data_IF_223633964091
#
_entry.id   IF_223633964091
#
_cell.length_a   1.000
_cell.length_b   1.000
_cell.length_c   1.000
_cell.angle_alpha   90.00
_cell.angle_beta   90.00
_cell.angle_gamma   90.00
#
_symmetry.space_group_name_H-M   'P 1'
#
loop_
_entity.id
_entity.type
_entity.pdbx_description
1 polymer ?
#
# COMPACT_ATOMS: atom_id res chain seq x y z
N UNK A 1 -0.01 -2.35 -23.94
CA UNK A 1 -0.15 -1.34 -22.79
C UNK A 1 0.44 -1.77 -21.72
N UNK A 2 1.76 -1.37 -20.79
CA UNK A 2 2.41 -1.38 -19.69
C UNK A 2 1.04 -1.34 -18.78
N UNK A 3 0.76 -2.18 -17.96
CA UNK A 3 -0.15 -2.79 -16.85
C UNK A 3 0.27 -1.99 -15.47
N UNK A 4 -0.34 -1.09 -15.42
CA UNK A 4 0.12 -0.06 -14.33
C UNK A 4 -0.35 -0.25 -13.07
N UNK A 5 0.05 0.22 -11.83
CA UNK A 5 -0.82 0.01 -10.55
C UNK A 5 -2.22 0.74 -10.99
N UNK A 6 -1.98 1.66 -11.20
CA UNK A 6 -3.52 3.22 -12.30
C UNK A 6 -4.63 1.94 -12.56
N UNK A 7 -4.27 1.24 -14.22
CA UNK A 7 -5.06 0.26 -15.00
C UNK A 7 -5.93 -0.90 -13.79
N UNK A 8 -5.05 -1.03 -13.00
CA UNK A 8 -5.44 -2.05 -11.64
C UNK A 8 -6.89 -1.96 -10.87
N UNK A 9 -6.78 -0.38 -10.39
CA UNK A 9 -7.21 0.72 -10.09
C UNK A 9 -8.61 0.68 -10.72
N UNK A 10 -8.83 1.60 -12.19
CA UNK A 10 -9.21 1.52 -12.87
C UNK A 10 -10.64 0.06 -13.36
N UNK A 11 -9.73 -0.71 -13.02
CA UNK A 11 -10.40 -1.77 -13.58
C UNK A 11 -11.20 -2.75 -12.74
N UNK A 12 -10.75 -1.91 -11.03
CA UNK A 12 -11.53 -2.60 -9.89
C UNK A 12 -12.60 -1.81 -10.27
N UNK A 13 -13.04 -0.28 -10.43
CA UNK A 13 -13.87 0.85 -10.66
C UNK A 13 -14.99 -0.08 -11.78
N UNK A 14 -14.42 -0.68 -12.83
CA UNK A 14 -14.99 -1.32 -14.05
C UNK A 14 -16.05 -2.28 -13.25
N UNK A 15 -15.21 -3.45 -12.75
CA UNK A 15 -15.76 -4.77 -12.02
C UNK A 15 -16.92 -4.42 -11.20
N UNK A 16 -16.41 -3.37 -10.32
CA UNK A 16 -17.58 -2.83 -9.31
C UNK A 16 -18.97 -1.74 -10.01
N UNK A 17 -19.09 -1.59 -10.68
CA UNK A 17 -20.01 -1.16 -11.97
C UNK A 17 -20.76 -2.13 -12.63
N UNK A 18 -20.08 -3.11 -12.64
CA UNK A 18 -20.91 -4.07 -13.68
C UNK A 18 -21.21 -5.60 -13.27
N UNK A 19 -21.93 -5.27 -12.08
CA UNK A 19 -22.95 -6.10 -11.19
C UNK A 19 -22.01 -7.61 -11.03
N UNK A 20 -21.40 -7.75 -10.49
CA UNK A 20 -20.59 -9.32 -9.77
C UNK A 20 -20.85 -10.32 -10.30
N UNK A 21 -20.95 -10.50 -11.75
CA UNK A 21 -21.57 -12.09 -12.62
C UNK A 21 -20.55 -12.86 -12.28
N UNK A 22 -19.28 -12.83 -12.78
CA UNK A 22 -18.17 -14.45 -12.18
C UNK A 22 -17.00 -13.24 -11.95
N UNK A 23 -16.09 -13.22 -11.17
CA UNK A 23 -14.86 -13.16 -10.58
C UNK A 23 -13.80 -14.30 -11.19
N UNK A 24 -12.95 -14.59 -11.87
CA UNK A 24 -11.94 -15.22 -11.81
C UNK A 24 -11.25 -15.09 -10.70
N UNK A 25 -11.25 -15.19 -9.62
CA UNK A 25 -10.78 -15.06 -8.14
C UNK A 25 -8.71 -15.13 -8.43
N UNK A 26 -8.52 -16.47 -9.14
CA UNK A 26 -6.94 -16.76 -9.38
C UNK A 26 -6.32 -15.78 -10.38
N UNK A 27 -7.14 -15.02 -11.01
CA UNK A 27 -6.27 -14.12 -11.99
C UNK A 27 -6.23 -12.70 -11.68
N UNK A 28 -7.13 -12.26 -10.16
CA UNK A 28 -6.61 -11.19 -9.62
C UNK A 28 -5.61 -10.28 -9.21
N UNK A 29 -5.53 -9.01 -9.41
CA UNK A 29 -4.05 -8.36 -8.88
C UNK A 29 -4.11 -8.23 -7.48
N UNK A 30 -3.23 -7.89 -6.75
CA UNK A 30 -3.45 -7.80 -5.27
C UNK A 30 -3.77 -6.59 -4.70
N UNK A 31 -4.15 -5.55 -5.89
CA UNK A 31 -4.88 -4.04 -5.66
C UNK A 31 -6.13 -4.71 -5.40
N UNK A 32 -6.52 -5.22 -6.99
CA UNK A 32 -8.61 -5.75 -6.99
C UNK A 32 -8.67 -6.10 -6.06
N UNK A 33 -7.98 -7.61 -5.57
CA UNK A 33 -8.53 -8.61 -4.43
C UNK A 33 -8.81 -7.81 -3.48
N UNK A 34 -7.43 -6.95 -2.56
CA UNK A 34 -7.86 -6.18 -1.99
C UNK A 34 -8.47 -5.94 -1.57
N UNK A 35 -9.05 -4.81 -2.62
CA UNK A 35 -10.34 -3.67 -2.39
C UNK A 35 -11.89 -4.37 -2.58
N UNK A 36 -11.99 -5.09 -3.10
CA UNK A 36 -13.01 -6.50 -3.33
C UNK A 36 -13.55 -6.63 -2.17
N UNK A 37 -12.65 -7.06 -0.93
CA UNK A 37 -12.30 -7.82 -0.30
C UNK A 37 -12.75 -6.72 1.18
N UNK A 38 -12.28 -5.44 0.92
CA UNK A 38 -12.36 -4.64 2.28
C UNK A 38 -13.09 -3.50 1.76
N UNK A 39 -13.14 -3.30 0.65
CA UNK A 39 -14.34 -2.40 0.50
C UNK A 39 -15.66 -2.99 -0.04
N UNK A 40 -15.49 -3.89 -0.31
CA UNK A 40 -17.26 -4.36 -0.70
C UNK A 40 -17.57 -6.09 -0.08
N UNK A 41 -16.81 -5.86 0.58
CA UNK A 41 -17.17 -6.63 1.64
C UNK A 41 -16.71 -8.80 0.93
N UNK A 42 -16.54 -8.67 -0.20
CA UNK A 42 -16.27 -10.00 -1.14
C UNK A 42 -15.70 -10.73 -0.32
N UNK A 43 -16.40 -12.30 -0.39
CA UNK A 43 -15.71 -13.41 0.53
C UNK A 43 -14.95 -14.22 -0.67
N UNK A 44 -13.55 -14.26 -0.67
CA UNK A 44 -12.52 -15.29 -1.98
C UNK A 44 -11.75 -16.09 -0.84
N UNK A 45 -12.69 -16.86 -0.33
CA UNK A 45 -12.25 -18.06 0.17
C UNK A 45 -11.17 -18.83 0.09
N UNK A 46 -10.57 -18.63 -1.91
CA UNK A 46 -10.15 -19.91 -2.01
C UNK A 46 -8.35 -19.05 -2.45
N UNK A 47 -8.56 -17.74 -2.05
CA UNK A 47 -6.79 -17.24 -1.88
C UNK A 47 -6.11 -17.50 -1.53
N UNK A 48 -5.10 -18.06 -1.80
CA UNK A 48 -3.67 -18.82 -1.20
C UNK A 48 -2.77 -17.70 -0.48
N UNK A 49 -2.53 -16.60 -1.39
CA UNK A 49 -1.99 -15.45 -1.09
C UNK A 49 -2.61 -14.14 -0.33
N UNK A 50 -3.82 -14.31 0.26
CA UNK A 50 -4.33 -12.96 0.91
C UNK A 50 -4.06 -13.73 2.53
N UNK A 51 -3.22 -12.73 3.40
CA UNK A 51 -3.08 -12.39 4.64
C UNK A 51 -3.89 -11.33 5.29
N UNK A 52 -5.02 -11.80 6.71
CA UNK A 52 -5.42 -10.91 7.41
C UNK A 52 -4.31 -10.75 8.24
N UNK A 53 -4.09 -8.99 8.54
CA UNK A 53 -3.42 -8.75 9.24
C UNK A 53 -4.00 -8.89 10.83
N UNK A 54 -2.91 -9.62 11.39
CA UNK A 54 -3.54 -9.79 13.06
C UNK A 54 -2.10 -9.91 14.17
N UNK A 55 -2.53 -8.80 15.28
CA UNK A 55 -1.49 -8.12 15.98
C UNK A 55 0.04 -8.97 16.44
N UNK A 56 -0.55 -10.01 16.84
CA UNK A 56 0.02 -10.80 17.47
C UNK A 56 1.34 -11.94 16.95
N UNK A 57 0.96 -12.25 15.47
CA UNK A 57 1.75 -12.90 14.57
C UNK A 57 2.85 -12.29 13.79
N UNK A 58 3.48 -11.33 14.29
CA UNK A 58 4.75 -10.85 13.95
C UNK A 58 5.52 -11.33 12.55
N UNK A 59 5.81 -12.22 13.00
CA UNK A 59 7.41 -12.60 12.19
C UNK A 59 6.68 -13.79 11.66
N UNK A 60 5.75 -14.42 11.72
CA UNK A 60 5.19 -15.79 11.37
C UNK A 60 4.44 -15.47 9.28
N UNK A 61 3.90 -13.68 9.83
CA UNK A 61 3.10 -13.47 9.13
C UNK A 61 4.64 -13.14 7.75
N UNK A 62 5.53 -12.15 7.78
CA UNK A 62 6.62 -11.80 6.58
C UNK A 62 7.39 -12.96 6.38
N UNK A 63 7.67 -14.45 7.01
CA UNK A 63 8.21 -15.49 6.21
C UNK A 63 7.16 -15.85 5.58
N UNK A 64 5.97 -16.06 5.67
CA UNK A 64 4.34 -17.02 4.63
C UNK A 64 4.50 -15.64 3.35
N UNK A 65 4.51 -14.59 3.88
CA UNK A 65 4.83 -13.36 2.69
C UNK A 65 5.65 -13.41 1.36
N UNK A 66 6.92 -14.15 2.15
CA UNK A 66 8.20 -13.81 1.97
C UNK A 66 7.85 -15.16 0.94
N UNK A 67 7.67 -16.35 1.42
CA UNK A 67 7.27 -17.83 0.65
C UNK A 67 6.74 -17.62 -0.67
N UNK A 68 5.59 -16.90 -0.63
CA UNK A 68 4.57 -16.89 -1.34
C UNK A 68 4.61 -15.95 -2.60
N UNK A 69 6.08 -15.05 -1.85
CA UNK A 69 6.29 -14.36 -3.34
C UNK A 69 7.85 -14.10 -4.26
N UNK A 70 8.48 -15.82 -4.00
CA UNK A 70 9.43 -15.98 -4.79
C UNK A 70 10.35 -14.73 -4.89
N UNK A 71 10.81 -14.13 -3.43
CA UNK A 71 11.56 -13.05 -3.79
C UNK A 71 13.04 -13.58 -3.62
N UNK A 72 14.01 -12.91 -4.38
CA UNK A 72 15.39 -13.23 -4.28
C UNK A 72 16.16 -13.17 -3.21
N UNK A 73 17.06 -13.83 -2.70
CA UNK A 73 17.26 -13.58 -1.47
C UNK A 73 18.34 -12.24 -1.00
N UNK A 74 18.49 -12.08 -2.03
CA UNK A 74 20.22 -10.81 -1.90
C UNK A 74 18.77 -9.50 -1.82
N UNK A 75 17.28 -9.56 -1.86
CA UNK A 75 16.62 -8.15 -1.77
C UNK A 75 15.36 -9.20 -0.12
N UNK A 76 15.48 -9.90 0.44
CA UNK A 76 14.25 -9.95 1.23
C UNK A 76 14.38 -8.94 2.18
N UNK A 77 15.49 -8.59 2.60
CA UNK A 77 15.64 -7.32 3.43
C UNK A 77 15.13 -6.28 2.73
N UNK A 78 15.14 -6.32 1.83
CA UNK A 78 13.68 -4.59 1.50
C UNK A 78 12.40 -5.19 1.18
N UNK A 79 11.93 -6.33 1.36
CA UNK A 79 10.58 -6.69 1.60
C UNK A 79 10.27 -6.58 2.61
N UNK A 80 11.33 -7.06 4.27
CA UNK A 80 11.03 -7.39 4.97
C UNK A 80 11.01 -6.03 5.68
N UNK A 81 11.91 -4.66 5.16
CA UNK A 81 11.66 -3.68 5.75
C UNK A 81 10.04 -3.05 5.40
N UNK A 82 9.61 -3.10 4.16
CA UNK A 82 8.85 -2.31 3.43
C UNK A 82 7.48 -3.28 4.02
N UNK A 83 7.46 -4.67 4.18
CA UNK A 83 6.46 -5.05 5.34
C UNK A 83 6.39 -4.88 6.46
N UNK A 84 6.96 -4.51 7.21
CA UNK A 84 7.58 -3.99 8.47
C UNK A 84 6.52 -2.57 8.48
N UNK A 85 7.13 -1.84 7.95
CA UNK A 85 6.88 -0.06 8.08
C UNK A 85 5.19 -0.05 7.85
N UNK A 86 4.82 -0.44 6.50
CA UNK A 86 3.56 -0.36 5.91
C UNK A 86 2.47 -1.06 7.22
N UNK A 87 2.88 -1.99 7.98
CA UNK A 87 1.98 -2.95 8.53
C UNK A 87 1.72 -2.43 9.92
N UNK A 88 3.22 -1.77 10.32
CA UNK A 88 3.45 -0.34 11.76
C UNK A 88 2.31 0.71 11.24
N UNK A 89 2.39 1.30 10.62
CA UNK A 89 1.26 2.28 9.77
C UNK A 89 -0.37 1.97 10.02
N UNK A 90 -0.32 0.73 9.73
CA UNK A 90 -1.71 0.63 9.86
C UNK A 90 -2.25 -0.15 11.19
N UNK A 91 -1.57 -0.55 12.13
CA UNK A 91 -1.43 -0.56 13.84
C UNK A 91 -1.59 0.69 14.08
N UNK A 92 -0.82 1.49 14.06
CA UNK A 92 -0.16 2.91 14.73
C UNK A 92 -1.26 4.01 14.31
N UNK A 93 -1.69 3.92 12.97
CA UNK A 93 -2.44 5.25 12.85
C UNK A 93 -3.91 4.49 12.22
N UNK A 94 -4.80 3.77 11.97
CA UNK A 94 -5.71 3.21 10.77
C UNK A 94 -7.03 3.05 11.96
N UNK A 95 -6.60 2.58 13.30
CA UNK A 95 -7.95 2.07 14.33
C UNK A 95 -8.49 0.93 13.99
N UNK A 96 -8.10 -0.01 12.93
CA UNK A 96 -8.54 -0.42 12.17
C UNK A 96 -9.79 -2.03 12.31
N UNK A 97 -10.48 -2.49 11.62
CA UNK A 97 -11.11 -3.63 12.33
C UNK A 97 -10.88 -4.96 11.58
N UNK A 98 -10.80 -4.65 10.52
CA UNK A 98 -9.89 -5.48 9.20
C UNK A 98 -8.76 -4.73 8.24
N UNK A 99 -7.46 -5.65 8.66
CA UNK A 99 -6.57 -5.37 7.49
C UNK A 99 -6.26 -6.35 6.77
N UNK A 100 -5.81 -6.24 5.34
CA UNK A 100 -5.39 -7.54 4.38
C UNK A 100 -3.73 -6.74 3.87
N UNK A 101 -3.04 -7.86 3.65
CA UNK A 101 -2.31 -7.80 3.14
C UNK A 101 -2.39 -9.21 2.02
N UNK A 102 -2.10 -8.78 0.66
CA UNK A 102 -1.33 -9.73 -0.54
C UNK A 102 -0.39 -9.40 -1.71
N UNK A 103 0.13 -10.55 -2.06
CA UNK A 103 1.25 -10.45 -2.60
C UNK A 103 1.29 -11.22 -3.49
N UNK A 104 1.67 -11.08 -5.36
CA UNK A 104 1.70 -11.88 -6.45
C UNK A 104 2.98 -11.49 -6.66
N UNK A 105 3.78 -12.74 -7.61
CA UNK A 105 4.77 -12.53 -8.22
C UNK A 105 4.46 -13.25 -9.84
N UNK A 106 5.06 -12.24 -10.68
CA UNK A 106 5.26 -12.01 -12.19
C UNK A 106 6.48 -12.24 -12.38
N UNK A 107 6.55 -12.38 -13.82
CA UNK A 107 8.01 -12.55 -14.32
C UNK A 107 8.84 -11.80 -14.35
N UNK A 108 8.35 -10.30 -14.49
CA UNK A 108 9.23 -9.20 -14.05
C UNK A 108 9.49 -8.27 -13.07
N UNK A 109 8.24 -8.61 -11.97
CA UNK A 109 8.03 -7.86 -11.28
C UNK A 109 7.01 -8.00 -10.09
N UNK A 110 7.01 -8.07 -8.36
CA UNK A 110 6.24 -8.38 -7.48
C UNK A 110 5.18 -7.43 -7.05
N UNK A 111 4.21 -7.44 -7.19
CA UNK A 111 3.25 -6.66 -6.59
C UNK A 111 2.84 -7.02 -5.22
N UNK A 112 2.82 -6.52 -4.21
CA UNK A 112 2.41 -6.02 -2.70
C UNK A 112 1.01 -4.79 -2.61
N UNK A 113 -0.07 -5.29 -2.01
CA UNK A 113 -1.23 -4.59 -1.66
C UNK A 113 -1.49 -4.81 -0.57
N UNK A 114 -1.45 -3.70 0.45
CA UNK A 114 -1.79 -3.38 1.82
C UNK A 114 -2.94 -2.91 2.22
N UNK A 115 -4.10 -2.85 2.59
CA UNK A 115 -5.81 -2.50 2.95
C UNK A 115 -5.93 -2.37 4.04
N UNK A 116 -6.40 -1.36 5.11
CA UNK A 116 -7.22 -1.32 6.14
C UNK A 116 -8.39 -0.66 5.78
N UNK A 117 -9.41 -1.04 6.14
CA UNK A 117 -10.87 -0.22 6.97
C UNK A 117 -11.11 0.44 8.21
N UNK A 118 -10.16 1.33 8.51
CA UNK A 118 -9.76 2.01 9.57
C UNK A 118 -10.02 3.40 9.43
N UNK A 119 -9.55 4.44 10.26
CA UNK A 119 -9.47 5.84 9.44
C UNK A 119 -8.93 5.78 8.84
N UNK A 120 -9.33 6.47 7.55
CA UNK A 120 -8.37 7.45 6.66
C UNK A 120 -7.07 7.98 7.05
N UNK A 121 -5.93 8.90 5.97
CA UNK A 121 -5.40 9.38 6.56
C UNK A 121 -5.47 10.90 6.48
N UNK A 122 -6.92 11.05 6.17
CA UNK A 122 -6.92 13.08 5.96
C UNK A 122 -7.86 13.09 7.26
N UNK A 123 -8.83 11.93 7.75
CA UNK A 123 -9.26 11.78 9.04
C UNK A 123 -8.53 12.02 10.28
N UNK A 124 -7.36 11.00 10.22
CA UNK A 124 -6.27 10.56 11.37
C UNK A 124 -5.47 12.00 11.12
N UNK A 125 -4.80 12.42 9.88
CA UNK A 125 -4.28 13.94 9.93
C UNK A 125 -5.13 14.80 10.62
N UNK A 126 -6.82 15.24 10.71
CA UNK A 126 -7.45 16.13 11.23
C UNK A 126 -7.37 15.53 12.58
N UNK A 127 -7.35 14.46 13.06
CA UNK A 127 -7.65 14.32 15.07
C UNK A 127 -6.63 14.83 14.97
N UNK A 128 -5.76 15.14 14.60
CA UNK A 128 -4.11 15.69 15.16
C UNK A 128 -4.36 17.11 14.85
N UNK A 129 -5.02 17.57 14.42
CA UNK A 129 -5.03 19.16 14.28
C UNK A 129 -4.68 19.55 12.78
N UNK A 130 -4.16 18.77 11.76
CA UNK A 130 -3.73 19.06 11.04
C UNK A 130 -4.36 20.03 9.83
N UNK A 131 -4.52 20.92 9.14
CA UNK A 131 -5.19 21.52 7.81
C UNK A 131 -4.93 20.87 6.86
N UNK A 132 -5.81 20.19 6.58
CA UNK A 132 -6.34 19.41 5.11
C UNK A 132 -6.90 20.31 4.31
N UNK A 133 -6.90 20.04 2.80
CA UNK A 133 -7.32 20.52 1.85
C UNK A 133 -8.53 19.88 0.97
N UNK A 134 -7.98 18.57 1.11
CA UNK A 134 -8.76 17.44 0.38
C UNK A 134 -8.01 15.91 0.78
N UNK A 135 -8.28 14.82 0.14
CA UNK A 135 -7.71 13.59 0.66
C UNK A 135 -6.39 12.97 -0.49
N UNK A 136 -6.13 13.62 -0.92
CA UNK A 136 -4.54 13.54 -2.22
C UNK A 136 -4.26 14.52 -1.17
N UNK A 137 -4.43 16.00 -0.68
CA UNK A 137 -3.23 16.69 0.17
C UNK A 137 -3.04 16.24 1.73
N UNK A 138 -3.99 15.09 1.82
CA UNK A 138 -3.71 14.60 2.87
C UNK A 138 -2.88 13.28 2.96
N UNK A 139 -2.77 12.54 1.86
CA UNK A 139 -1.84 11.28 1.47
C UNK A 139 -0.40 11.88 1.29
N UNK A 140 -0.56 13.66 0.38
CA UNK A 140 1.26 14.17 0.21
C UNK A 140 1.31 14.49 1.16
N UNK A 141 1.12 14.72 2.01
CA UNK A 141 1.36 15.21 3.57
C UNK A 141 2.40 14.35 4.28
N UNK A 142 1.31 12.88 4.45
CA UNK A 142 1.73 11.97 4.79
C UNK A 142 3.06 10.94 4.52
N UNK A 143 3.47 11.45 2.53
CA UNK A 143 4.22 11.23 2.52
C UNK A 143 5.40 11.85 2.82
N UNK A 144 5.09 12.92 2.65
CA UNK A 144 6.32 14.26 3.36
C UNK A 144 6.64 14.06 4.86
N UNK A 145 5.73 12.88 5.23
CA UNK A 145 6.94 12.87 6.58
C UNK A 145 5.87 13.05 7.51
N UNK A 146 4.71 13.95 7.24
CA UNK A 146 3.95 14.49 8.50
C UNK A 146 2.95 13.08 9.07
N UNK A 147 3.10 13.14 10.62
CA UNK A 147 3.03 11.90 11.42
C UNK A 147 1.96 12.59 12.13
N UNK A 148 0.90 11.68 12.63
CA UNK A 148 0.07 12.15 13.76
C UNK A 148 0.93 11.29 15.18
N UNK A 149 2.26 11.22 15.23
CA UNK A 149 2.58 10.51 16.61
C UNK A 149 3.41 11.77 17.34
N UNK A 150 2.89 12.61 18.01
CA UNK A 150 3.02 13.45 19.12
C UNK A 150 4.06 12.57 20.37
N UNK A 151 5.31 12.34 19.60
CA UNK A 151 6.48 11.60 20.82
C UNK A 151 7.40 12.88 21.28
N UNK A 152 7.42 13.64 22.36
CA UNK A 152 8.45 14.60 22.85
C UNK A 152 9.78 13.79 22.90
N UNK A 153 10.80 13.59 21.98
CA UNK A 153 12.12 13.23 22.01
C UNK A 153 12.50 12.50 20.55
N UNK A 154 13.34 13.31 20.33
CA UNK A 154 14.59 12.88 19.54
C UNK A 154 14.98 11.95 18.18
N UNK A 155 13.85 11.27 17.92
CA UNK A 155 13.62 10.84 16.37
C UNK A 155 12.80 11.27 15.51
N UNK A 156 13.19 11.27 14.44
CA UNK A 156 11.93 11.99 13.30
C UNK A 156 11.11 10.60 13.05
N UNK A 157 10.09 11.00 13.87
CA UNK A 157 9.22 9.73 13.09
C UNK A 157 8.14 10.10 12.20
N UNK A 158 8.07 9.32 11.36
CA UNK A 158 7.20 9.92 9.77
C UNK A 158 7.46 9.63 8.67
N UNK A 159 8.76 8.88 8.88
CA UNK A 159 9.72 8.98 7.73
C UNK A 159 9.50 7.27 6.86
N UNK A 160 8.79 6.42 7.42
CA UNK A 160 8.68 4.57 7.02
C UNK A 160 8.07 4.86 5.94
N UNK A 161 7.01 5.68 5.85
CA UNK A 161 5.98 5.88 4.51
C UNK A 161 7.16 6.46 3.29
N UNK A 162 7.67 7.52 3.67
CA UNK A 162 8.65 8.42 2.07
C UNK A 162 10.01 7.60 1.96
N UNK A 163 10.22 6.83 3.03
CA UNK A 163 11.41 5.56 2.88
C UNK A 163 10.79 4.52 1.84
N UNK A 164 9.55 3.91 2.37
CA UNK A 164 9.54 2.75 1.58
C UNK A 164 9.24 3.98 0.10
N UNK A 165 8.28 4.13 -0.06
CA UNK A 165 8.13 5.12 -1.26
C UNK A 165 9.37 5.59 -2.09
N UNK A 166 10.24 5.86 -1.42
CA UNK A 166 11.67 5.92 -1.93
C UNK A 166 12.53 4.38 -2.38
N UNK A 167 12.59 3.75 -1.64
CA UNK A 167 12.93 2.56 -1.93
C UNK A 167 12.03 1.95 -3.06
N UNK A 168 11.26 2.29 -3.11
CA UNK A 168 9.99 1.04 -4.05
C UNK A 168 10.02 1.53 -5.41
N UNK A 169 9.99 3.15 -5.57
CA UNK A 169 9.85 4.21 -6.86
C UNK A 169 11.48 3.86 -7.75
N UNK A 170 12.71 4.25 -6.57
CA UNK A 170 14.19 4.85 -6.89
C UNK A 170 14.83 3.83 -6.83
N UNK A 171 14.47 2.59 -5.95
CA UNK A 171 15.55 1.19 -5.63
C UNK A 171 15.08 0.64 -6.24
N UNK A 172 14.09 0.08 -6.40
CA UNK A 172 13.32 -0.98 -7.30
C UNK A 172 12.81 -0.63 -8.38
N UNK A 173 12.75 0.96 -8.85
CA UNK A 173 12.47 0.96 -10.29
C UNK A 173 10.84 0.56 -10.40
N UNK A 174 10.08 0.69 -9.35
CA UNK A 174 8.88 0.12 -9.29
C UNK A 174 7.80 1.82 -9.43
N UNK A 175 6.54 1.16 -8.96
CA UNK A 175 5.48 2.49 -8.89
C UNK A 175 4.61 2.26 -7.61
N UNK A 176 4.10 2.95 -7.08
CA UNK A 176 3.45 3.16 -5.42
C UNK A 176 1.81 3.46 -6.20
N UNK A 177 0.54 3.43 -5.57
CA UNK A 177 -0.33 3.39 -5.80
C UNK A 177 -0.97 4.07 -4.16
N UNK A 178 -1.48 4.53 -3.48
CA UNK A 178 -2.32 5.06 -2.60
C UNK A 178 -3.70 5.36 -2.70
N UNK A 179 -4.42 4.48 -2.40
CA UNK A 179 -5.65 5.43 -2.10
C UNK A 179 -6.72 5.38 -0.54
N UNK A 180 -6.89 6.52 -0.18
CA UNK A 180 -7.20 6.98 1.07
C UNK A 180 -8.30 7.49 0.98
N UNK A 181 -9.73 7.26 1.65
CA UNK A 181 -10.78 8.00 1.73
C UNK A 181 -11.58 8.41 -0.33
N UNK A 182 -11.52 9.63 -0.50
CA UNK A 182 -11.53 10.08 -1.75
C UNK A 182 -10.19 10.62 -2.70
N UNK A 183 -9.42 10.32 -2.09
CA UNK A 183 -7.94 10.58 -2.68
C UNK A 183 -7.29 9.23 -3.02
N UNK A 184 -6.58 9.46 -4.06
CA UNK A 184 -5.70 8.67 -5.37
C UNK A 184 -4.48 9.26 -5.71
N UNK A 185 -3.48 8.37 -5.12
CA UNK A 185 -2.15 9.08 -5.36
C UNK A 185 -1.45 8.17 -5.73
N UNK A 186 -0.87 8.19 -7.48
CA UNK A 186 -0.21 7.09 -8.03
C UNK A 186 0.89 7.94 -8.21
N UNK A 187 2.67 7.38 -7.98
CA UNK A 187 3.46 7.61 -7.74
C UNK A 187 4.69 6.53 -8.92
N UNK A 188 5.74 7.12 -9.37
CA UNK A 188 6.52 6.96 -10.40
C UNK A 188 7.82 7.25 -9.80
N UNK A 189 9.29 7.33 -10.58
CA UNK A 189 10.37 7.97 -10.75
C UNK A 189 10.09 9.39 -11.00
N UNK A 190 8.91 9.60 -12.32
CA UNK A 190 9.64 10.62 -12.51
C UNK A 190 7.98 11.51 -12.82
N UNK A 191 7.09 10.87 -12.31
CA UNK A 191 5.56 11.23 -12.18
C UNK A 191 4.70 11.31 -10.74
N UNK A 192 3.79 12.39 -10.58
CA UNK A 192 2.87 11.78 -9.54
C UNK A 192 1.78 12.28 -10.39
N UNK A 193 0.55 11.52 -10.02
CA UNK A 193 -0.82 11.33 -10.21
C UNK A 193 -1.52 11.74 -9.31
N UNK A 194 -2.48 12.21 -9.51
CA UNK A 194 -3.51 12.51 -8.37
C UNK A 194 -5.38 12.61 -8.84
N UNK A 195 -5.67 11.89 -8.48
CA UNK A 195 -7.28 11.78 -8.96
C UNK A 195 -8.45 11.82 -7.74
N UNK A 196 -9.85 12.57 -7.79
CA UNK A 196 -10.43 12.14 -6.64
C UNK A 196 -11.32 11.16 -6.78
N UNK A 197 -11.59 10.29 -6.52
CA UNK A 197 -12.38 9.07 -6.78
C UNK A 197 -13.59 9.30 -5.52
N UNK A 198 -14.81 9.89 -6.31
CA UNK A 198 -16.09 10.27 -5.44
C UNK A 198 -17.11 9.06 -4.97
N UNK A 199 -16.62 8.11 -6.36
CA UNK A 199 -17.81 7.25 -6.43
C UNK A 199 -17.46 5.89 -5.92
N UNK A 200 -16.29 5.55 -5.74
CA UNK A 200 -15.51 4.21 -5.36
C UNK A 200 -14.51 5.12 -3.99
N UNK A 201 -14.45 5.10 -3.17
CA UNK A 201 -13.94 5.73 -2.10
C UNK A 201 -13.34 4.43 -1.14
N UNK A 202 -12.11 4.87 -1.14
CA UNK A 202 -11.55 3.72 -0.17
C UNK A 202 -11.81 4.00 1.15
N UNK A 203 -12.26 3.01 1.65
CA UNK A 203 -12.68 2.44 3.40
C UNK A 203 -11.74 2.13 4.05
N UNK A 204 -10.98 3.24 4.51
CA UNK A 204 -9.25 3.21 5.06
C UNK A 204 -8.47 4.02 4.10
N UNK A 205 -7.54 2.94 4.41
CA UNK A 205 -6.06 3.22 3.45
C UNK A 205 -5.36 1.88 2.81
N UNK A 206 -5.80 2.15 1.17
CA UNK A 206 -5.14 1.29 0.28
C UNK A 206 -3.43 1.45 0.52
N UNK A 207 -2.27 0.85 0.33
CA UNK A 207 -1.36 1.16 -0.66
C UNK A 207 -0.63 -0.06 -1.09
N UNK A 208 -0.55 0.12 -2.55
CA UNK A 208 -0.17 -1.28 -3.57
C UNK A 208 1.34 -1.03 -4.28
N UNK A 209 2.18 -1.87 -4.57
CA UNK A 209 3.31 -1.55 -4.57
C UNK A 209 3.68 -2.61 -5.65
N UNK A 210 4.04 -2.18 -6.77
CA UNK A 210 5.13 -2.91 -7.84
C UNK A 210 6.69 -2.61 -7.64
N UNK A 211 7.01 -3.75 -7.95
CA UNK A 211 8.50 -3.27 -7.72
C UNK A 211 9.62 -4.36 -8.51
N UNK A 212 10.14 -3.92 -9.11
CA UNK A 212 11.30 -4.99 -9.79
C UNK A 212 12.89 -4.94 -9.39
N UNK A 213 12.72 -6.53 -8.89
CA UNK A 213 13.67 -7.18 -8.00
C UNK A 213 14.76 -8.16 -8.61
N UNK A 214 15.08 -7.63 -10.44
CA UNK A 214 16.39 -8.22 -10.81
C UNK A 214 17.46 -7.96 -10.13
N UNK A 215 17.42 -6.98 -9.79
CA UNK A 215 19.76 -6.64 -9.14
C UNK A 215 19.12 -6.48 -7.35
N UNK A 216 19.98 -6.29 -6.79
CA UNK A 216 20.43 -6.28 -5.61
C UNK A 216 19.77 -4.76 -5.45
N UNK A 217 18.65 -4.56 -4.52
CA UNK A 217 19.07 -3.36 -3.76
C UNK A 217 19.40 -3.08 -2.51
N UNK A 218 20.06 -1.81 -2.68
CA UNK A 218 20.70 -1.41 -1.00
C UNK A 218 19.65 -0.15 -0.29
N UNK A 219 18.96 -0.76 0.53
CA UNK A 219 18.05 0.26 1.10
C UNK A 219 18.59 1.61 1.83
N UNK A 220 19.82 1.28 2.38
CA UNK A 220 20.62 2.30 2.90
C UNK A 220 20.74 3.42 2.18
N UNK A 221 20.85 3.49 0.81
CA UNK A 221 20.86 4.59 -0.30
C UNK A 221 19.60 5.30 -0.05
N UNK A 222 18.55 4.58 0.19
CA UNK A 222 17.06 5.31 -0.01
C UNK A 222 16.11 5.67 1.34
N UNK A 223 17.18 5.54 2.36
CA UNK A 223 16.34 5.72 3.86
C UNK A 223 16.44 7.36 3.86
N UNK A 224 16.82 8.19 3.02
CA UNK A 224 16.76 9.61 3.20
C UNK A 224 15.54 10.14 2.22
N UNK A 225 14.90 11.06 3.27
CA UNK A 225 13.37 11.50 2.52
C UNK A 225 13.49 12.08 1.24
N UNK A 226 12.36 11.33 0.10
CA UNK A 226 12.07 11.90 -1.20
C UNK A 226 11.40 13.27 -0.52
N UNK A 227 11.90 14.72 -1.41
CA UNK A 227 11.21 15.85 -1.14
C UNK A 227 10.53 15.75 -2.67
N UNK A 228 9.21 15.50 -2.29
CA UNK A 228 8.35 15.46 -3.37
C UNK A 228 8.19 17.31 -3.25
#
# INVERSE_FOLDING_TARGET
MEKTLLNEFEKYEEIRNDEFEIIDCENLSPTIATLLICNDGLRLDNLKTIRKIEPEKVTTFENELLHGLEIPKNNKNVINFIVHELRNNIYEHSQFKRGLVMGKSYPDFKDISFIDNGINIANSLKNANYAIKNDCDAILKAINGLSTKNELGFVERGTGLNNTINIVVNGCYGSVLIGSGKGLVFLTKDNIYMKTIDETPVNGTLISLRMHLSEKVDIYKYLNPLKL
#
